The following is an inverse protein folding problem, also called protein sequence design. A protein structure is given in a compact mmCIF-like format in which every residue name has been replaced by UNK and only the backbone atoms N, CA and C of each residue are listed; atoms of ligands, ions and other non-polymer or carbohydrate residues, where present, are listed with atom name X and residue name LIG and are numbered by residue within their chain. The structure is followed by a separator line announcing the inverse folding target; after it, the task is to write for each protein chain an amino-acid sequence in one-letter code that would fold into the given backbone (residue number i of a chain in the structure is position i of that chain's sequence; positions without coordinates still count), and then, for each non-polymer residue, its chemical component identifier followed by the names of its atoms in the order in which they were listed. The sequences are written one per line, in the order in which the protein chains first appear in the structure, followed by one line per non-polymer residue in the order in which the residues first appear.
data_IF_548533897072
#
_entry.id   IF_548533897072
#
_cell.length_a   1.000
_cell.length_b   1.000
_cell.length_c   1.000
_cell.angle_alpha   90.00
_cell.angle_beta   90.00
_cell.angle_gamma   90.00
#
_symmetry.space_group_name_H-M   'P 1'
#
loop_
_entity.id
_entity.type
_entity.pdbx_description
1 polymer ?
#
# COMPACT_ATOMS: atom_id res chain seq x y z
N UNK A 1 -22.56 10.50 -7.22
CA UNK A 1 -21.25 11.09 -7.79
C UNK A 1 -20.84 10.00 -8.08
N UNK A 2 -20.27 9.21 -9.36
CA UNK A 2 -19.79 8.36 -9.92
C UNK A 2 -18.18 8.92 -9.86
N UNK A 3 -17.25 7.32 -10.12
CA UNK A 3 -16.12 7.22 -10.37
C UNK A 3 -14.82 7.30 -9.70
N UNK A 4 -15.10 6.36 -8.05
CA UNK A 4 -14.06 5.60 -7.45
C UNK A 4 -14.35 4.11 -7.95
N UNK A 5 -14.73 3.95 -8.64
CA UNK A 5 -14.42 2.05 -8.74
C UNK A 5 -13.05 1.46 -8.09
N UNK A 6 -13.03 1.81 -6.72
CA UNK A 6 -12.03 1.52 -5.88
C UNK A 6 -11.63 0.53 -6.30
N UNK A 7 -10.38 0.60 -7.43
CA UNK A 7 -8.86 -0.33 -7.31
C UNK A 7 -8.56 -0.93 -6.03
N UNK A 8 -9.26 -1.91 -5.44
CA UNK A 8 -8.72 -2.24 -3.91
C UNK A 8 -7.79 -3.37 -4.03
N UNK A 9 -7.04 -3.66 -3.42
CA UNK A 9 -5.94 -4.39 -3.59
C UNK A 9 -6.60 -5.68 -3.72
N UNK A 10 -7.58 -6.36 -2.72
CA UNK A 10 -8.36 -7.00 -3.35
C UNK A 10 -8.94 -7.59 -4.64
N UNK A 11 -9.23 -6.50 -5.10
CA UNK A 11 -9.43 -6.28 -6.82
C UNK A 11 -7.95 -6.89 -7.75
N UNK A 12 -7.35 -6.15 -7.74
CA UNK A 12 -5.60 -6.79 -7.84
C UNK A 12 -5.69 -8.27 -7.69
N UNK A 13 -5.66 -8.60 -7.12
CA UNK A 13 -5.43 -9.78 -5.90
C UNK A 13 -6.10 -11.01 -6.57
N UNK A 14 -7.62 -10.55 -7.47
CA UNK A 14 -8.44 -11.45 -7.94
C UNK A 14 -8.34 -11.46 -8.92
N UNK A 15 -7.98 -10.59 -9.73
CA UNK A 15 -7.08 -10.60 -11.27
C UNK A 15 -6.10 -11.12 -12.01
N UNK A 16 -5.28 -10.97 -10.62
CA UNK A 16 -3.52 -11.36 -11.32
C UNK A 16 -3.11 -12.90 -10.57
N UNK A 17 -4.21 -12.98 -10.06
CA UNK A 17 -4.79 -14.92 -8.86
C UNK A 17 -3.45 -14.73 -8.09
N UNK A 18 -2.28 -13.55 -7.28
CA UNK A 18 -1.31 -13.75 -7.10
C UNK A 18 -1.49 -13.88 -5.44
N UNK A 19 -1.34 -15.13 -4.92
CA UNK A 19 -1.29 -15.52 -3.47
C UNK A 19 -0.26 -14.52 -2.52
N UNK A 20 0.86 -14.54 -3.14
CA UNK A 20 1.66 -13.92 -2.47
C UNK A 20 1.51 -12.84 -2.11
N UNK A 21 1.00 -12.04 -3.12
CA UNK A 21 0.56 -10.42 -3.21
C UNK A 21 -0.35 -10.55 -1.58
N UNK A 22 -1.39 -11.59 -2.32
CA UNK A 22 -2.47 -11.44 -0.92
C UNK A 22 -1.78 -11.72 0.94
N UNK A 23 -1.19 -12.46 0.59
CA UNK A 23 -0.41 -12.87 2.00
C UNK A 23 0.47 -11.70 2.62
N UNK A 24 1.31 -11.23 1.73
CA UNK A 24 2.05 -9.35 1.92
C UNK A 24 0.80 -8.78 2.46
N UNK A 25 -0.37 -8.99 1.66
CA UNK A 25 -1.08 -7.21 1.76
C UNK A 25 -1.94 -8.22 3.24
N UNK A 26 -2.42 -9.16 4.08
CA UNK A 26 -2.60 -9.12 5.29
C UNK A 26 -1.74 -9.21 6.41
N UNK A 27 -0.38 -9.68 6.25
CA UNK A 27 0.55 -9.29 6.88
C UNK A 27 1.03 -8.08 7.55
N UNK A 28 0.47 -7.28 6.35
CA UNK A 28 1.60 -5.79 6.45
C UNK A 28 0.47 -4.46 6.01
N UNK A 29 -1.10 -5.05 6.87
CA UNK A 29 -2.22 -4.13 6.72
C UNK A 29 -1.42 -3.37 8.08
N UNK A 30 -0.98 -3.11 8.85
CA UNK A 30 -0.05 -1.74 9.35
C UNK A 30 0.53 -1.10 9.12
N UNK A 31 1.43 -1.49 8.40
CA UNK A 31 2.56 -0.18 7.54
C UNK A 31 1.71 0.34 6.44
N UNK A 32 0.17 -0.56 5.66
CA UNK A 32 -0.15 -0.17 4.71
C UNK A 32 -1.16 1.25 4.88
N UNK A 33 -1.60 0.88 6.43
CA UNK A 33 -2.32 2.12 6.85
C UNK A 33 -1.27 2.98 6.82
N UNK A 34 -0.48 3.06 7.44
CA UNK A 34 0.60 4.29 7.77
C UNK A 34 0.50 4.94 6.28
N UNK A 35 0.79 4.58 5.24
CA UNK A 35 0.53 5.07 3.58
C UNK A 35 -0.58 5.56 3.70
N UNK A 36 -1.94 5.05 3.74
CA UNK A 36 -3.63 5.65 4.14
C UNK A 36 -2.69 6.81 4.73
N UNK A 37 -2.61 7.01 5.69
CA UNK A 37 -2.91 7.87 6.75
C UNK A 37 -1.97 9.07 6.30
N UNK A 38 -0.85 9.08 5.80
CA UNK A 38 0.39 9.90 5.04
C UNK A 38 -0.40 10.56 3.82
N UNK A 39 -0.80 9.86 3.06
CA UNK A 39 -1.65 10.56 1.72
C UNK A 39 -2.89 11.65 2.25
N UNK A 40 -3.82 11.00 3.18
CA UNK A 40 -4.46 12.06 3.98
C UNK A 40 -3.57 13.44 4.31
N UNK A 41 -2.89 13.12 5.78
CA UNK A 41 -1.75 13.86 6.40
C UNK A 41 -1.13 14.88 5.56
N UNK A 42 -0.33 14.22 4.95
CA UNK A 42 0.49 15.03 3.93
C UNK A 42 -0.39 16.61 3.50
N UNK A 43 -1.56 16.51 2.99
CA UNK A 43 -2.34 17.65 2.97
C UNK A 43 -2.69 18.44 4.11
N UNK A 44 -2.97 18.17 4.82
CA UNK A 44 -3.21 19.09 5.77
C UNK A 44 -3.15 18.84 7.63
N UNK A 45 -1.80 18.10 7.82
CA UNK A 45 -0.93 18.29 9.15
C UNK A 45 0.50 17.95 8.39
N UNK A 46 0.94 18.74 8.48
CA UNK A 46 2.56 18.57 8.54
C UNK A 46 2.82 18.04 9.75
N UNK A 47 2.65 16.40 9.49
CA UNK A 47 3.47 15.44 10.57
C UNK A 47 4.67 14.76 10.24
N UNK A 48 5.99 14.17 11.22
CA UNK A 48 7.03 14.44 10.70
C UNK A 48 7.21 12.26 11.16
N UNK A 49 7.11 12.02 9.72
CA UNK A 49 7.04 10.16 10.40
C UNK A 49 8.80 9.84 10.51
N UNK A 50 8.55 8.66 11.39
CA UNK A 50 10.12 8.21 11.83
C UNK A 50 10.71 7.66 10.54
N UNK A 51 12.00 7.90 10.35
CA UNK A 51 13.08 7.53 9.28
C UNK A 51 12.86 5.81 9.09
N UNK A 52 13.01 5.27 10.22
CA UNK A 52 12.59 3.76 9.97
C UNK A 52 10.50 3.21 9.55
N UNK A 53 10.14 4.24 9.78
CA UNK A 53 8.78 3.72 9.12
C UNK A 53 8.48 3.93 7.89
N UNK A 54 9.44 5.23 7.43
CA UNK A 54 9.33 5.35 5.81
C UNK A 54 10.09 4.39 5.12
N UNK A 55 10.84 4.16 5.48
CA UNK A 55 12.12 2.66 4.95
C UNK A 55 11.34 1.46 5.02
N UNK A 56 10.66 1.34 6.17
CA UNK A 56 9.78 0.07 6.15
C UNK A 56 8.49 -0.45 4.84
N UNK A 57 8.00 0.86 5.01
CA UNK A 57 7.35 1.56 3.99
C UNK A 57 7.22 1.20 2.90
N UNK A 58 8.79 1.78 1.94
CA UNK A 58 9.48 1.82 1.10
C UNK A 58 9.67 0.67 0.54
N UNK A 59 10.63 -0.08 1.54
CA UNK A 59 10.75 -1.80 0.96
C UNK A 59 8.60 -2.81 0.24
N UNK A 60 8.07 -2.70 1.61
CA UNK A 60 7.67 -2.70 1.46
C UNK A 60 6.34 -2.47 -0.03
N UNK A 61 6.57 -1.24 -0.36
CA UNK A 61 5.97 -0.99 -1.52
C UNK A 61 6.70 -1.77 -2.91
N UNK A 62 8.18 -1.41 -2.86
CA UNK A 62 8.76 -2.19 -3.65
C UNK A 62 8.79 -3.22 -3.92
N UNK A 63 8.07 -4.29 -2.91
CA UNK A 63 8.18 -5.84 -3.36
C UNK A 63 6.60 -5.80 -3.95
N UNK A 64 5.72 -5.07 -3.52
CA UNK A 64 4.17 -5.12 -4.05
C UNK A 64 4.54 -4.64 -5.36
N UNK A 65 5.61 -4.17 -5.76
CA UNK A 65 5.22 -3.35 -7.70
C UNK A 65 6.22 -4.66 -8.52
N UNK A 66 7.34 -5.09 -7.45
CA UNK A 66 7.90 -6.42 -8.24
C UNK A 66 7.16 -7.19 -8.36
N UNK A 67 6.38 -7.87 -7.63
CA UNK A 67 4.84 -8.72 -7.61
C UNK A 67 3.63 -8.31 -8.81
N UNK A 68 3.90 -7.16 -8.77
CA UNK A 68 3.13 -6.62 -10.77
C UNK A 68 3.44 -6.24 -11.43
N UNK A 69 4.98 -6.94 -11.43
CA UNK A 69 5.60 -6.72 -12.69
C UNK A 69 6.00 -4.88 -13.02
N UNK A 70 5.47 -4.36 -12.20
CA UNK A 70 5.93 -2.79 -12.70
C UNK A 70 7.21 -2.19 -12.58
N UNK A 71 8.09 -3.10 -11.65
CA UNK A 71 9.81 -2.98 -10.86
C UNK A 71 10.44 -4.05 -11.42
#
# INVERSE_FOLDING_TARGET
MKLFATLTPNFVIRITNNDRLRELLDKETSTLDLIRQAYIGARYLPYDYSKNSVIATLRLVRVILNELGLL
#
